data_IF_519353513740
#
_entry.id   IF_519353513740
#
_cell.length_a   1.000
_cell.length_b   1.000
_cell.length_c   1.000
_cell.angle_alpha   90.00
_cell.angle_beta   90.00
_cell.angle_gamma   90.00
#
_symmetry.space_group_name_H-M   'P 1'
#
loop_
_entity.id
_entity.type
_entity.pdbx_description
1 polymer ?
#
# COMPACT_ATOMS: atom_id res chain seq x y z
N UNK A 1 -23.04 3.64 4.58
CA UNK A 1 -23.01 2.88 4.99
C UNK A 1 -23.03 2.19 6.22
N UNK A 2 -22.91 0.55 6.64
CA UNK A 2 -22.67 0.15 7.61
C UNK A 2 -21.44 -0.79 8.47
N UNK A 3 -20.92 -0.76 9.06
CA UNK A 3 -19.73 -1.30 9.16
C UNK A 3 -20.29 -2.87 9.57
N UNK A 4 -19.33 -3.60 8.91
CA UNK A 4 -18.93 -5.00 9.05
C UNK A 4 -19.12 -5.67 10.67
N UNK A 5 -18.38 -5.26 10.93
CA UNK A 5 -18.00 -5.66 12.41
C UNK A 5 -18.88 -4.96 13.76
N UNK A 6 -19.32 -4.06 13.94
CA UNK A 6 -20.40 -3.15 14.83
C UNK A 6 -21.54 -2.85 14.14
N UNK A 7 -22.03 -2.51 12.91
CA UNK A 7 -23.35 -2.25 12.36
C UNK A 7 -23.57 -0.52 12.69
N UNK A 8 -22.51 0.05 12.99
CA UNK A 8 -22.85 1.51 13.15
C UNK A 8 -22.56 2.37 11.40
N UNK A 9 -23.52 3.16 11.70
CA UNK A 9 -23.45 3.89 10.49
C UNK A 9 -22.05 4.64 9.82
N UNK A 10 -21.39 4.26 8.71
CA UNK A 10 -19.96 5.09 8.40
C UNK A 10 -20.58 5.77 7.54
N UNK A 11 -19.65 6.63 7.32
CA UNK A 11 -19.06 7.83 6.09
C UNK A 11 -18.40 7.14 5.08
N UNK A 12 -18.44 7.34 3.74
CA UNK A 12 -17.26 6.40 2.55
C UNK A 12 -15.94 7.38 2.65
N UNK A 13 -15.81 8.53 3.36
CA UNK A 13 -14.52 8.96 3.45
C UNK A 13 -13.75 8.92 4.84
N UNK A 14 -14.20 7.98 5.97
CA UNK A 14 -13.60 7.47 6.67
C UNK A 14 -12.71 6.03 6.69
N UNK A 15 -11.13 6.35 7.00
CA UNK A 15 -10.42 4.70 6.83
C UNK A 15 -10.73 3.78 7.84
N UNK A 16 -11.66 4.75 9.16
CA UNK A 16 -11.82 3.17 10.27
C UNK A 16 -13.34 3.68 10.74
N UNK A 17 -13.77 2.72 11.58
CA UNK A 17 -14.93 3.06 11.96
C UNK A 17 -14.90 3.77 13.63
N UNK A 18 -15.43 4.20 13.90
CA UNK A 18 -15.44 5.50 14.88
C UNK A 18 -16.23 4.83 16.26
N UNK A 19 -16.70 3.40 15.62
CA UNK A 19 -17.26 2.20 16.61
C UNK A 19 -16.71 1.38 17.52
N UNK A 20 -15.64 0.84 16.34
CA UNK A 20 -15.19 0.30 17.12
C UNK A 20 -13.65 -0.37 16.69
N UNK A 21 -13.35 0.93 15.80
CA UNK A 21 -11.86 0.78 15.19
C UNK A 21 -11.69 0.19 14.06
N UNK A 22 -12.50 -0.64 13.63
CA UNK A 22 -12.60 -1.46 12.58
C UNK A 22 -11.73 -0.79 11.03
N UNK A 23 -10.99 -1.18 10.13
CA UNK A 23 -10.75 -0.60 8.95
C UNK A 23 -11.34 -0.84 7.97
N UNK A 24 -11.54 0.31 7.24
CA UNK A 24 -12.66 0.32 6.53
C UNK A 24 -12.21 0.18 4.67
N UNK A 25 -10.92 1.12 4.63
CA UNK A 25 -10.46 1.18 3.44
C UNK A 25 -9.13 0.08 3.17
N UNK A 26 -9.89 -1.34 2.75
CA UNK A 26 -9.10 -2.50 2.61
C UNK A 26 -9.05 -2.66 0.71
N UNK A 27 -9.45 -1.75 -0.20
CA UNK A 27 -9.83 -2.42 -1.61
C UNK A 27 -9.76 -1.64 -2.67
N UNK A 28 -9.57 0.06 -2.29
CA UNK A 28 -9.93 0.85 -3.23
C UNK A 28 -8.24 1.27 -4.07
N UNK A 29 -7.35 0.47 -3.26
CA UNK A 29 -5.57 0.74 -4.33
C UNK A 29 -5.14 -0.26 -4.72
N UNK A 30 -5.86 -1.75 -4.97
CA UNK A 30 -5.57 -3.15 -5.58
C UNK A 30 -6.28 -2.74 -7.24
N UNK A 31 -7.37 -1.81 -7.32
CA UNK A 31 -8.01 -2.14 -8.56
C UNK A 31 -7.11 -1.34 -9.55
N UNK A 32 -6.27 -0.45 -9.51
CA UNK A 32 -5.84 0.72 -10.08
C UNK A 32 -4.16 -0.13 -10.74
N UNK A 33 -3.48 -1.06 -9.76
CA UNK A 33 -2.67 -1.65 -10.33
C UNK A 33 -2.57 -2.76 -11.15
N UNK A 34 -4.26 -3.39 -11.29
CA UNK A 34 -4.54 -4.63 -11.80
C UNK A 34 -4.41 -3.87 -13.37
N UNK A 35 -4.72 -3.10 -13.66
CA UNK A 35 -5.23 -1.94 -14.99
C UNK A 35 -3.78 -1.63 -15.74
N UNK A 36 -2.71 -1.28 -15.11
CA UNK A 36 -1.35 -1.28 -15.80
C UNK A 36 -0.41 -2.27 -16.36
N UNK A 37 -0.76 -3.48 -15.36
CA UNK A 37 -0.36 -4.62 -15.39
C UNK A 37 -0.89 -5.07 -16.52
N UNK A 38 -2.58 -5.16 -16.77
CA UNK A 38 -3.08 -5.56 -17.73
C UNK A 38 -2.64 -5.46 -19.18
N UNK A 39 -2.02 -3.46 -19.48
CA UNK A 39 -1.95 -3.32 -20.75
C UNK A 39 -0.34 -3.87 -20.75
N UNK A 40 0.80 -3.97 -19.53
CA UNK A 40 1.78 -4.15 -20.05
C UNK A 40 2.39 -5.64 -20.28
N UNK A 41 1.00 -6.48 -19.57
CA UNK A 41 0.85 -7.99 -20.32
C UNK A 41 0.84 -8.32 -21.79
N UNK A 42 -0.69 -7.68 -22.07
CA UNK A 42 -1.23 -7.38 -23.48
C UNK A 42 0.22 -7.28 -24.51
N UNK A 43 0.79 -6.08 -23.91
CA UNK A 43 2.17 -5.18 -25.11
C UNK A 43 3.40 -6.08 -25.24
N UNK A 44 3.57 -7.03 -24.08
CA UNK A 44 4.83 -7.93 -23.95
C UNK A 44 4.22 -9.29 -24.87
N UNK A 45 2.68 -9.65 -24.47
CA UNK A 45 2.01 -11.10 -25.66
C UNK A 45 2.40 -9.78 -27.18
N UNK A 46 1.68 -9.03 -27.32
CA UNK A 46 2.08 -8.70 -28.45
C UNK A 46 3.49 -8.45 -29.38
N UNK A 47 4.01 -8.17 -28.54
CA UNK A 47 5.54 -8.23 -29.12
C UNK A 47 6.76 -9.27 -29.70
N UNK A 48 5.77 -10.44 -28.78
CA UNK A 48 6.49 -11.78 -28.78
C UNK A 48 5.96 -12.45 -30.33
N UNK A 49 4.57 -12.21 -30.16
CA UNK A 49 3.65 -12.63 -31.22
C UNK A 49 4.38 -12.35 -32.50
N UNK A 50 4.30 -10.09 -32.39
CA UNK A 50 5.03 -10.13 -33.99
C UNK A 50 6.57 -9.92 -34.15
N UNK A 51 6.82 -10.23 -32.91
CA UNK A 51 8.61 -10.51 -33.10
C UNK A 51 8.80 -11.83 -33.76
N UNK A 52 8.09 -12.75 -33.15
CA UNK A 52 8.02 -14.03 -33.43
C UNK A 52 7.65 -14.51 -34.80
N UNK A 53 6.46 -13.95 -35.57
CA UNK A 53 6.53 -13.33 -36.95
C UNK A 53 7.33 -12.83 -37.77
N UNK A 54 7.84 -12.06 -37.51
CA UNK A 54 9.00 -11.49 -38.55
C UNK A 54 9.98 -12.48 -38.37
N UNK A 55 10.81 -12.97 -37.15
CA UNK A 55 11.63 -14.06 -37.26
C UNK A 55 11.42 -14.81 -38.53
N UNK A 56 10.24 -15.63 -38.38
CA UNK A 56 10.34 -16.69 -38.75
C UNK A 56 9.74 -16.53 -40.87
N UNK A 57 9.67 -14.95 -40.91
CA UNK A 57 8.87 -14.62 -42.08
C UNK A 57 10.65 -14.13 -42.83
N UNK A 58 11.39 -13.42 -41.89
CA UNK A 58 13.25 -13.13 -42.36
C UNK A 58 13.26 -14.51 -42.68
N UNK A 59 14.05 -15.64 -41.80
CA UNK A 59 14.29 -17.18 -42.26
C UNK A 59 13.92 -17.44 -43.60
N UNK A 60 12.08 -17.23 -43.91
CA UNK A 60 11.84 -18.10 -44.59
C UNK A 60 12.42 -17.35 -45.95
N UNK A 61 12.13 -15.75 -46.45
CA UNK A 61 12.78 -14.75 -47.41
C UNK A 61 14.23 -15.02 -47.65
N UNK A 62 15.12 -14.92 -46.66
CA UNK A 62 16.19 -15.23 -46.62
C UNK A 62 16.82 -16.92 -47.22
N UNK A 63 16.31 -17.85 -46.67
CA UNK A 63 16.80 -19.39 -46.92
C UNK A 63 16.69 -19.37 -48.11
N UNK A 64 15.91 -18.91 -49.30
CA UNK A 64 16.01 -19.00 -50.58
C UNK A 64 16.93 -18.33 -51.75
N UNK A 65 17.50 -17.14 -50.49
CA UNK A 65 18.34 -16.39 -51.34
C UNK A 65 19.84 -16.15 -50.61
N UNK A 66 20.07 -16.53 -49.63
CA UNK A 66 21.47 -16.26 -49.07
C UNK A 66 21.94 -17.82 -48.48
N UNK A 67 22.82 -18.92 -49.17
CA UNK A 67 23.06 -19.95 -49.07
C UNK A 67 24.44 -19.56 -48.19
N UNK A 68 24.94 -18.39 -47.36
CA UNK A 68 26.03 -17.98 -47.08
C UNK A 68 25.38 -18.11 -45.33
N UNK A 69 25.24 -19.62 -44.49
CA UNK A 69 24.99 -19.91 -43.15
C UNK A 69 25.46 -18.72 -42.23
N UNK A 70 26.67 -18.45 -42.89
CA UNK A 70 27.02 -17.28 -41.34
C UNK A 70 26.70 -16.11 -41.39
N UNK A 71 26.10 -15.54 -42.41
CA UNK A 71 25.36 -14.08 -42.36
C UNK A 71 24.06 -14.36 -41.64
N UNK A 72 23.10 -15.22 -42.54
CA UNK A 72 22.01 -15.79 -41.72
C UNK A 72 22.15 -15.90 -40.17
N UNK A 73 23.63 -16.55 -40.01
CA UNK A 73 23.25 -16.91 -38.33
C UNK A 73 23.94 -15.40 -37.67
N UNK A 74 24.24 -14.26 -38.65
CA UNK A 74 24.68 -13.43 -37.54
C UNK A 74 23.55 -12.31 -37.49
N UNK A 75 22.54 -12.24 -38.43
CA UNK A 75 21.50 -11.58 -38.72
C UNK A 75 20.13 -12.07 -37.36
N UNK A 76 20.64 -13.51 -36.95
CA UNK A 76 19.67 -14.17 -36.20
C UNK A 76 19.75 -13.94 -34.82
N UNK A 77 21.38 -13.32 -34.69
CA UNK A 77 21.97 -13.53 -33.53
C UNK A 77 21.65 -11.27 -33.12
N UNK A 78 21.70 -10.50 -34.03
CA UNK A 78 21.75 -9.26 -34.16
C UNK A 78 20.05 -9.07 -33.98
N UNK A 79 19.36 -10.07 -34.30
CA UNK A 79 17.46 -9.70 -33.85
C UNK A 79 17.44 -10.25 -32.59
N UNK A 80 17.77 -11.58 -31.95
CA UNK A 80 17.71 -11.90 -30.64
C UNK A 80 18.01 -11.18 -29.52
N UNK A 81 19.61 -10.48 -30.11
CA UNK A 81 20.13 -9.36 -29.11
C UNK A 81 18.89 -8.18 -28.91
N UNK A 82 18.65 -7.80 -30.09
CA UNK A 82 17.43 -6.47 -30.29
C UNK A 82 16.22 -7.06 -29.07
N UNK A 83 15.92 -8.03 -29.51
CA UNK A 83 14.67 -8.46 -28.90
C UNK A 83 14.92 -8.91 -27.30
N UNK A 84 16.21 -9.16 -26.96
CA UNK A 84 16.54 -9.66 -25.51
C UNK A 84 16.79 -8.25 -24.96
N UNK A 85 17.30 -7.16 -25.66
CA UNK A 85 17.72 -5.99 -25.27
C UNK A 85 16.19 -5.04 -25.11
N UNK A 86 15.13 -5.25 -26.23
CA UNK A 86 14.13 -4.33 -25.54
C UNK A 86 13.52 -5.11 -24.43
N UNK A 87 13.27 -6.62 -24.35
CA UNK A 87 12.49 -6.98 -23.18
C UNK A 87 12.93 -6.55 -21.81
N UNK A 88 14.48 -6.28 -21.80
CA UNK A 88 15.17 -6.51 -20.92
C UNK A 88 14.82 -4.81 -20.12
N UNK A 89 14.94 -3.45 -21.13
CA UNK A 89 14.76 -2.47 -20.99
C UNK A 89 13.26 -2.36 -19.81
N UNK A 90 12.39 -3.59 -21.13
CA UNK A 90 10.79 -3.26 -20.44
C UNK A 90 11.00 -3.94 -18.78
N UNK A 91 11.48 -4.56 -18.73
CA UNK A 91 11.63 -5.15 -17.46
C UNK A 91 12.78 -4.57 -16.21
N UNK A 92 13.27 -3.55 -16.85
CA UNK A 92 14.13 -2.63 -16.23
C UNK A 92 12.93 -1.52 -16.01
N UNK A 93 12.73 -0.87 -16.65
CA UNK A 93 11.19 0.17 -16.40
C UNK A 93 10.18 -0.34 -15.58
N UNK A 94 9.90 -1.49 -15.75
CA UNK A 94 8.68 -1.90 -14.66
C UNK A 94 9.33 -1.99 -12.97
N UNK A 95 10.59 -2.93 -13.12
CA UNK A 95 11.30 -3.16 -12.03
C UNK A 95 11.54 -1.73 -11.11
N UNK A 96 11.83 -0.70 -11.78
CA UNK A 96 12.34 0.92 -11.38
C UNK A 96 10.75 1.81 -11.12
N UNK A 97 9.90 1.19 -11.85
CA UNK A 97 8.37 1.38 -11.36
C UNK A 97 8.30 0.80 -9.84
N UNK A 98 8.18 -0.45 -9.96
CA UNK A 98 7.61 -0.84 -8.78
C UNK A 98 8.18 -0.76 -7.78
N UNK A 99 9.53 -0.41 -7.54
CA UNK A 99 10.02 0.24 -6.80
C UNK A 99 10.20 1.35 -5.94
N UNK A 100 9.69 2.28 -7.17
CA UNK A 100 9.01 3.79 -7.06
C UNK A 100 7.55 3.86 -5.84
N UNK A 101 6.90 2.80 -6.86
CA UNK A 101 5.52 2.55 -6.22
C UNK A 101 5.17 2.28 -4.37
N UNK A 102 6.86 0.93 -4.03
CA UNK A 102 6.69 0.35 -2.81
C UNK A 102 7.52 1.55 -2.31
N UNK A 103 8.70 2.41 -2.70
CA UNK A 103 8.92 3.72 -1.78
C UNK A 103 7.83 4.76 -1.83
N UNK A 104 6.75 5.02 -2.45
CA UNK A 104 6.31 5.78 -2.26
C UNK A 104 4.77 5.36 -0.82
N UNK A 105 4.66 4.22 -1.37
CA UNK A 105 3.77 3.56 -0.13
C UNK A 105 4.69 3.57 1.22
N UNK A 106 5.46 3.16 1.56
CA UNK A 106 6.75 3.45 2.63
C UNK A 106 7.15 5.09 3.04
N UNK A 107 6.60 5.80 1.79
CA UNK A 107 6.69 7.62 2.38
C UNK A 107 5.53 7.92 2.66
N UNK A 108 4.36 7.63 2.68
CA UNK A 108 2.92 8.32 2.95
C UNK A 108 3.01 8.17 4.25
N UNK A 109 3.33 7.17 5.37
CA UNK A 109 3.49 7.11 6.85
C UNK A 109 4.61 7.99 7.56
N UNK A 110 5.35 9.02 6.86
CA UNK A 110 5.70 9.72 7.22
C UNK A 110 6.29 10.71 6.19
N UNK A 111 5.46 11.78 7.16
CA UNK A 111 5.49 13.25 6.95
C UNK A 111 4.92 13.38 5.45
N UNK A 112 3.27 14.19 5.67
CA UNK A 112 3.01 15.70 5.22
C UNK A 112 2.12 16.03 6.36
N UNK A 113 2.63 16.59 7.06
CA UNK A 113 2.38 17.61 7.92
C UNK A 113 2.60 18.77 6.90
N UNK A 114 1.34 18.86 6.16
CA UNK A 114 1.48 20.13 5.53
C UNK A 114 0.49 21.27 6.23
N UNK A 115 1.35 22.12 6.62
CA UNK A 115 1.01 23.55 7.56
C UNK A 115 0.05 23.22 8.92
N UNK A 116 0.79 23.98 10.13
CA UNK A 116 -0.39 23.94 11.63
C UNK A 116 -1.06 24.77 11.24
N UNK A 117 -2.50 24.35 10.45
CA UNK A 117 -3.51 25.07 10.46
C UNK A 117 -3.54 25.61 12.35
N UNK A 118 -3.24 26.73 12.42
CA UNK A 118 -3.45 27.60 13.71
C UNK A 118 -4.48 26.77 14.12
N UNK A 119 -4.55 26.22 14.93
CA UNK A 119 -5.51 25.62 16.46
C UNK A 119 -5.78 27.05 16.81
N UNK A 120 -7.15 27.31 16.35
CA UNK A 120 -7.54 28.26 16.94
C UNK A 120 -7.30 28.00 18.65
N UNK A 121 -6.79 28.21 19.33
CA UNK A 121 -6.90 28.42 20.70
C UNK A 121 -8.29 29.04 21.38
N UNK A 122 -9.37 28.19 21.41
CA UNK A 122 -10.28 28.63 22.29
C UNK A 122 -9.89 29.20 23.74
N UNK A 123 -9.78 30.31 23.95
CA UNK A 123 -8.86 31.18 25.29
C UNK A 123 -9.85 29.97 26.62
N UNK A 124 -8.47 29.84 27.04
CA UNK A 124 -8.44 29.07 28.05
C UNK A 124 -9.96 28.81 28.78
N UNK A 125 -10.58 28.35 29.52
CA UNK A 125 -11.81 29.38 30.53
C UNK A 125 -11.00 28.21 31.71
N UNK A 126 -10.22 29.84 32.54
CA UNK A 126 -9.58 29.97 33.88
C UNK A 126 -10.80 28.80 34.80
N UNK A 127 -10.08 27.92 34.72
CA UNK A 127 -9.56 26.56 35.98
C UNK A 127 -9.23 27.62 37.57
N UNK A 128 -9.90 28.71 37.15
CA UNK A 128 -9.89 29.43 38.77
C UNK A 128 -10.09 27.77 40.29
N UNK A 129 -9.17 27.25 40.68
CA UNK A 129 -9.37 26.70 41.38
C UNK A 129 -10.65 27.14 42.42
N UNK A 130 -11.74 26.52 42.46
CA UNK A 130 -12.42 26.08 43.48
C UNK A 130 -12.19 26.84 45.30
N UNK A 131 -12.47 28.04 44.85
CA UNK A 131 -12.97 28.85 46.07
C UNK A 131 -14.52 28.88 45.85
N UNK A 132 -14.34 28.43 47.39
CA UNK A 132 -16.24 27.59 47.82
C UNK A 132 -16.61 26.46 47.84
N UNK A 133 -15.76 25.57 47.94
CA UNK A 133 -16.53 23.89 48.43
C UNK A 133 -15.75 23.81 49.75
N UNK A 134 -16.93 24.19 50.87
CA UNK A 134 -16.85 24.35 52.27
C UNK A 134 -18.07 22.87 52.44
N UNK A 135 -17.14 21.34 52.18
CA UNK A 135 -18.25 20.31 52.47
C UNK A 135 -16.96 19.27 52.35
N UNK A 136 -17.23 18.44 53.68
CA UNK A 136 -16.35 17.21 53.63
C UNK A 136 -17.39 15.95 53.02
N UNK A 137 -16.47 15.45 52.45
CA UNK A 137 -16.34 14.55 52.03
C UNK A 137 -15.21 13.47 50.41
N UNK A 138 -14.31 13.03 51.62
CA UNK A 138 -13.84 12.18 50.92
C UNK A 138 -13.92 11.07 50.58
N UNK A 139 -14.18 10.59 49.50
CA UNK A 139 -14.65 8.88 48.99
C UNK A 139 -13.38 8.19 49.14
N UNK A 140 -12.72 7.82 50.63
CA UNK A 140 -11.34 7.10 50.54
C UNK A 140 -11.93 6.78 51.51
N UNK A 141 -12.21 6.79 52.28
CA UNK A 141 -12.67 6.03 54.26
C UNK A 141 -13.28 5.10 53.89
N UNK A 142 -14.61 4.55 53.27
CA UNK A 142 -15.20 3.88 53.57
C UNK A 142 -15.35 2.31 53.07
N UNK A 143 -14.95 2.06 52.49
CA UNK A 143 -14.32 0.52 51.30
C UNK A 143 -13.11 -0.24 51.85
N UNK A 144 -12.48 0.30 52.82
CA UNK A 144 -11.34 -0.68 53.35
C UNK A 144 -11.49 -1.20 54.92
N UNK A 145 -12.52 -0.71 55.52
CA UNK A 145 -12.35 -1.17 57.42
C UNK A 145 -13.23 -2.57 57.19
N UNK A 146 -13.54 -3.23 56.54
CA UNK A 146 -14.47 -4.80 56.52
C UNK A 146 -13.31 -5.88 55.81
N UNK A 147 -12.13 -5.84 55.31
CA UNK A 147 -11.48 -7.35 55.20
C UNK A 147 -10.81 -7.78 56.37
N UNK A 148 -11.54 -9.00 56.95
CA UNK A 148 -11.22 -9.52 57.81
C UNK A 148 -9.20 -10.12 58.22
N UNK A 149 -8.95 -10.33 59.03
CA UNK A 149 -7.61 -11.18 59.08
C UNK A 149 -7.71 -12.06 58.72
N UNK A 150 -6.97 -12.43 57.77
CA UNK A 150 -7.20 -14.33 57.67
C UNK A 150 -5.19 -14.78 57.95
N UNK A 151 -5.99 -15.88 58.95
CA UNK A 151 -5.06 -16.25 59.62
C UNK A 151 -4.14 -16.84 58.47
N UNK A 152 -2.50 -16.65 58.65
CA UNK A 152 -2.18 -17.30 57.64
C UNK A 152 -1.47 -18.60 58.71
N UNK A 153 -1.53 -19.84 58.14
CA UNK A 153 -1.65 -21.10 58.75
C UNK A 153 -0.07 -21.21 58.00
N UNK A 154 1.44 -21.10 58.55
CA UNK A 154 2.28 -21.44 58.02
C UNK A 154 2.91 -23.01 58.51
N UNK A 155 2.53 -24.16 58.16
CA UNK A 155 3.02 -25.69 58.25
C UNK A 155 4.21 -25.56 56.96
#
# INVERSE_FOLDING_TARGET
MYCERCGKKIDNSLNFCNGCGAQLRKEKDKVEEKSVFSGLLSALIAVAVVGLGVLVGFVAVLSDKVRDTGALFAFVIVYLATLFGICFLIARQLAKVIDRDHTDRGRIETVTISEPERLVQLPPKSTNPLEDFNGPASVTEHTTRTLDEVPVERR
#
